data_IF_750457976542
#
_entry.id   IF_750457976542
#
_cell.length_a   1.000
_cell.length_b   1.000
_cell.length_c   1.000
_cell.angle_alpha   90.00
_cell.angle_beta   90.00
_cell.angle_gamma   90.00
#
_symmetry.space_group_name_H-M   'P 1'
#
loop_
_entity.id
_entity.type
_entity.pdbx_description
1 polymer ?
#
# COMPACT_ATOMS: atom_id res chain seq x y z
N UNK A 1 23.13 -0.54 -74.84
CA UNK A 1 24.43 -1.18 -75.55
C UNK A 1 24.19 -2.25 -74.25
N UNK A 2 23.34 -3.82 -74.82
CA UNK A 2 23.75 -4.91 -75.34
C UNK A 2 24.82 -5.96 -74.28
N UNK A 3 24.05 -6.86 -73.93
CA UNK A 3 23.65 -8.43 -74.36
C UNK A 3 24.02 -9.52 -73.91
N UNK A 4 22.85 -10.00 -73.23
CA UNK A 4 23.05 -11.74 -74.17
C UNK A 4 24.02 -12.59 -73.02
N UNK A 5 23.71 -13.69 -72.95
CA UNK A 5 23.28 -14.96 -72.87
C UNK A 5 23.06 -15.90 -72.72
N UNK A 6 22.28 -16.43 -72.48
CA UNK A 6 21.77 -18.08 -72.61
C UNK A 6 22.82 -19.27 -71.76
N UNK A 7 22.43 -20.04 -71.41
CA UNK A 7 21.24 -21.61 -72.44
C UNK A 7 21.70 -22.78 -71.03
N UNK A 8 20.96 -23.44 -70.91
CA UNK A 8 20.82 -25.01 -71.26
C UNK A 8 20.99 -25.85 -69.97
N UNK A 9 20.86 -26.32 -68.82
CA UNK A 9 20.03 -27.59 -69.35
C UNK A 9 20.35 -28.87 -68.76
N UNK A 10 19.20 -29.31 -67.88
CA UNK A 10 19.33 -30.95 -67.86
C UNK A 10 18.29 -31.22 -67.25
N UNK A 11 17.39 -32.34 -67.78
CA UNK A 11 16.40 -33.29 -67.08
C UNK A 11 17.14 -34.17 -66.46
N UNK A 12 16.55 -34.71 -65.12
CA UNK A 12 16.58 -36.00 -64.90
C UNK A 12 15.44 -36.19 -63.88
N UNK A 13 14.77 -37.54 -63.90
CA UNK A 13 13.43 -38.06 -63.64
C UNK A 13 13.67 -38.96 -62.30
N UNK A 14 12.15 -38.60 -61.34
CA UNK A 14 11.80 -39.80 -60.53
C UNK A 14 12.52 -39.84 -59.30
N UNK A 15 11.63 -39.95 -58.51
CA UNK A 15 10.94 -40.33 -56.76
C UNK A 15 9.98 -39.92 -56.37
N UNK A 16 8.82 -40.46 -56.77
CA UNK A 16 7.56 -40.59 -55.97
C UNK A 16 7.85 -41.39 -54.69
N UNK A 17 8.11 -40.57 -53.08
CA UNK A 17 7.96 -41.31 -51.85
C UNK A 17 6.41 -40.32 -51.59
N UNK A 18 5.63 -41.19 -51.30
CA UNK A 18 4.22 -41.14 -50.83
C UNK A 18 4.94 -40.90 -49.04
N UNK A 19 4.88 -40.10 -48.26
CA UNK A 19 4.97 -39.92 -46.93
C UNK A 19 4.15 -39.59 -46.42
N UNK A 20 2.90 -40.54 -46.00
CA UNK A 20 2.19 -40.12 -44.91
C UNK A 20 2.40 -38.78 -43.59
N UNK A 21 2.13 -37.66 -44.51
CA UNK A 21 1.97 -36.89 -42.96
C UNK A 21 1.18 -36.62 -42.04
N UNK A 22 1.39 -37.21 -41.10
CA UNK A 22 1.02 -37.66 -39.76
C UNK A 22 0.30 -35.69 -39.30
N UNK A 23 -0.80 -35.33 -39.45
CA UNK A 23 -1.04 -34.32 -39.49
C UNK A 23 -1.41 -34.24 -37.44
N UNK A 24 -0.20 -33.56 -36.85
CA UNK A 24 -0.22 -33.55 -35.51
C UNK A 24 -1.07 -31.96 -35.06
N UNK A 25 -2.30 -32.01 -34.81
CA UNK A 25 -2.72 -31.16 -34.21
C UNK A 25 -2.09 -30.60 -33.16
N UNK A 26 -1.92 -29.34 -32.84
CA UNK A 26 -1.64 -28.22 -32.10
C UNK A 26 -2.49 -28.52 -30.60
N UNK A 27 -2.42 -29.15 -29.41
CA UNK A 27 -3.33 -29.26 -28.61
C UNK A 27 -3.39 -28.01 -27.84
N UNK A 28 -4.86 -27.51 -27.95
CA UNK A 28 -4.92 -26.16 -26.87
C UNK A 28 -4.58 -26.62 -25.66
N UNK A 29 -3.53 -26.01 -25.57
CA UNK A 29 -3.21 -26.00 -23.82
C UNK A 29 -3.83 -25.39 -23.29
N UNK A 30 -5.21 -25.45 -22.44
CA UNK A 30 -5.62 -24.75 -21.25
C UNK A 30 -4.59 -23.97 -20.81
N UNK A 31 -3.89 -22.88 -21.22
CA UNK A 31 -3.25 -21.88 -19.85
C UNK A 31 -4.25 -21.56 -19.15
N UNK A 32 -5.07 -22.28 -17.81
CA UNK A 32 -5.60 -21.99 -16.94
C UNK A 32 -4.77 -20.96 -15.87
N UNK A 33 -4.69 -19.98 -16.44
CA UNK A 33 -3.99 -18.77 -15.52
C UNK A 33 -4.10 -18.96 -13.99
N UNK A 34 -3.23 -19.56 -13.49
CA UNK A 34 -3.47 -20.12 -12.00
C UNK A 34 -3.71 -18.89 -11.18
N UNK A 35 -5.46 -18.06 -10.93
CA UNK A 35 -5.24 -16.98 -10.02
C UNK A 35 -4.54 -16.92 -9.12
N UNK A 36 -3.19 -16.74 -8.93
CA UNK A 36 -3.24 -16.61 -7.77
C UNK A 36 -4.12 -16.10 -6.44
N UNK A 37 -4.34 -16.72 -5.50
CA UNK A 37 -5.36 -16.38 -4.48
C UNK A 37 -4.19 -15.45 -4.31
N UNK A 38 -4.42 -14.17 -3.51
CA UNK A 38 -3.45 -13.50 -3.10
C UNK A 38 -4.32 -13.85 -1.73
N UNK A 39 -3.29 -14.23 -0.29
CA UNK A 39 -3.17 -14.39 0.73
C UNK A 39 -4.09 -13.21 1.56
N UNK A 40 -5.04 -13.43 2.45
CA UNK A 40 -5.45 -12.53 2.79
C UNK A 40 -4.55 -11.39 3.37
N UNK A 41 -4.32 -10.56 3.99
CA UNK A 41 -2.95 -9.89 4.60
C UNK A 41 -2.86 -10.61 6.14
N UNK A 42 -1.95 -10.54 6.67
CA UNK A 42 -1.58 -10.76 7.98
C UNK A 42 -1.75 -9.77 8.80
N UNK A 43 -2.59 -10.35 9.66
CA UNK A 43 -2.92 -8.98 10.65
C UNK A 43 -2.54 -9.27 12.17
N UNK A 44 -1.70 -8.51 12.88
CA UNK A 44 -0.73 -8.36 14.19
C UNK A 44 -2.09 -7.71 15.04
N UNK A 45 -2.20 -8.87 16.53
CA UNK A 45 -2.78 -7.79 17.30
C UNK A 45 -2.20 -7.38 18.38
N UNK A 46 -2.65 -6.10 18.64
CA UNK A 46 -2.02 -5.43 19.29
C UNK A 46 -2.49 -5.06 20.90
N UNK A 47 -2.08 -5.20 22.02
CA UNK A 47 -2.19 -5.71 23.00
C UNK A 47 -1.63 -4.39 24.03
N UNK A 48 -2.33 -3.65 24.51
CA UNK A 48 -1.82 -3.29 25.61
C UNK A 48 -0.29 -2.01 25.41
N UNK A 49 0.46 -2.67 25.07
CA UNK A 49 1.88 -2.09 24.82
C UNK A 49 2.14 -1.90 23.80
N UNK A 50 1.41 -2.39 22.67
CA UNK A 50 1.97 -1.80 20.95
C UNK A 50 2.66 -2.18 20.71
N UNK A 51 3.73 -3.39 21.37
CA UNK A 51 5.04 -3.93 20.87
C UNK A 51 5.35 -4.35 19.31
N UNK A 52 4.34 -5.05 18.54
CA UNK A 52 4.32 -5.55 17.44
C UNK A 52 4.82 -4.55 16.38
N UNK A 53 3.80 -3.42 16.40
CA UNK A 53 3.90 -2.36 15.94
C UNK A 53 4.85 -1.50 16.07
N UNK A 54 5.49 -1.36 17.21
CA UNK A 54 6.78 -0.44 17.69
C UNK A 54 8.04 -1.27 17.32
N UNK A 55 8.12 -1.86 17.47
CA UNK A 55 9.03 -3.28 16.61
C UNK A 55 9.33 -3.24 15.33
N UNK A 56 7.79 -3.44 14.83
CA UNK A 56 7.82 -2.79 13.10
C UNK A 56 8.34 -1.60 12.81
N UNK A 57 7.83 -0.74 13.32
CA UNK A 57 8.10 0.99 13.19
C UNK A 57 9.85 0.77 13.52
N UNK A 58 9.93 0.76 14.94
CA UNK A 58 11.58 0.71 14.42
C UNK A 58 12.80 0.21 13.81
N UNK A 59 12.11 -1.21 13.27
CA UNK A 59 13.03 -2.14 12.54
C UNK A 59 13.14 -1.30 11.25
N UNK A 60 12.14 -0.85 10.57
CA UNK A 60 11.82 0.06 9.35
C UNK A 60 12.60 1.92 9.16
N UNK A 61 13.42 1.49 10.22
CA UNK A 61 14.42 2.86 10.09
C UNK A 61 15.39 2.96 8.93
N UNK A 62 15.24 4.27 8.37
CA UNK A 62 15.67 4.90 7.02
C UNK A 62 14.61 4.27 6.23
N UNK A 63 13.25 3.90 6.35
CA UNK A 63 12.12 4.24 5.34
C UNK A 63 11.18 5.43 6.08
N UNK A 64 10.95 5.97 4.99
CA UNK A 64 9.54 6.88 5.25
C UNK A 64 8.47 5.85 5.97
N UNK A 65 7.79 6.71 6.87
CA UNK A 65 6.49 5.37 7.29
C UNK A 65 5.55 6.22 7.74
N UNK A 66 4.56 5.87 6.98
CA UNK A 66 3.13 6.06 6.56
C UNK A 66 2.31 5.46 7.89
N UNK A 67 1.40 6.36 8.51
CA UNK A 67 0.67 5.29 9.40
C UNK A 67 -0.65 5.81 9.59
N UNK A 68 -2.18 4.58 9.78
CA UNK A 68 -2.99 5.28 9.15
C UNK A 68 -3.79 4.54 10.96
N UNK A 69 -4.94 5.26 11.37
CA UNK A 69 -6.05 4.72 12.69
C UNK A 69 -6.95 4.81 11.91
N UNK A 70 -7.73 3.67 11.70
CA UNK A 70 -9.12 3.66 11.01
C UNK A 70 -9.91 2.91 11.72
N UNK A 71 -11.08 2.54 11.58
CA UNK A 71 -12.16 1.44 11.86
C UNK A 71 -12.55 0.73 10.33
N UNK A 72 -12.33 -0.13 10.56
CA UNK A 72 -12.51 -1.35 9.52
C UNK A 72 -14.11 -1.07 8.63
N UNK A 73 -15.01 -0.77 8.94
CA UNK A 73 -16.53 -0.98 8.77
C UNK A 73 -16.67 1.35 8.71
N UNK A 74 -15.80 1.93 8.48
CA UNK A 74 -15.93 3.51 8.85
C UNK A 74 -16.14 3.70 7.03
N UNK A 75 -17.23 4.31 6.53
CA UNK A 75 -17.37 4.67 5.28
C UNK A 75 -16.34 5.53 4.70
N UNK A 76 -15.91 6.71 5.63
CA UNK A 76 -14.95 7.47 5.40
C UNK A 76 -13.55 7.19 5.75
N UNK A 77 -13.55 6.47 6.81
CA UNK A 77 -12.05 5.70 6.57
C UNK A 77 -11.79 4.45 5.36
N UNK A 78 -12.65 4.25 4.44
CA UNK A 78 -12.35 3.20 3.51
C UNK A 78 -12.35 3.78 2.54
N UNK A 79 -12.57 4.74 2.19
CA UNK A 79 -12.83 5.91 0.90
C UNK A 79 -11.17 6.90 1.46
N UNK A 80 -10.89 7.19 2.54
CA UNK A 80 -9.56 7.66 3.00
C UNK A 80 -8.52 6.25 2.51
N UNK A 81 -8.35 5.56 2.99
CA UNK A 81 -7.50 4.07 2.42
C UNK A 81 -7.75 4.04 1.10
N UNK A 82 -8.87 4.19 0.78
CA UNK A 82 -8.89 3.49 -1.12
C UNK A 82 -8.05 4.88 -1.99
N UNK A 83 -8.32 6.61 -1.17
CA UNK A 83 -7.50 7.42 -1.92
C UNK A 83 -6.20 7.30 -1.48
N UNK A 84 -5.55 7.01 -0.46
CA UNK A 84 -4.14 6.24 -0.31
C UNK A 84 -3.54 5.59 -0.87
N UNK A 85 -4.23 4.38 -1.29
CA UNK A 85 -4.06 3.68 -2.50
C UNK A 85 -3.98 4.21 -3.33
N UNK A 86 -5.05 5.07 -4.09
CA UNK A 86 -4.96 5.13 -5.58
C UNK A 86 -4.16 6.65 -5.80
N UNK A 87 -4.46 7.40 -4.75
CA UNK A 87 -3.49 8.94 -5.13
C UNK A 87 -2.30 8.88 -4.37
N UNK A 88 -1.73 8.16 -3.28
CA UNK A 88 -0.29 8.59 -2.86
C UNK A 88 0.13 6.72 -3.49
N UNK A 89 -0.21 5.78 -2.91
CA UNK A 89 0.91 4.73 -3.17
C UNK A 89 1.00 4.42 -4.84
N UNK A 90 -0.08 4.48 -5.50
CA UNK A 90 -0.21 4.13 -6.92
C UNK A 90 0.79 4.84 -8.07
N UNK A 91 1.19 6.02 -7.12
CA UNK A 91 1.61 7.54 -7.99
C UNK A 91 3.78 7.40 -7.55
N UNK A 92 3.95 6.51 -6.26
CA UNK A 92 5.22 7.02 -6.19
C UNK A 92 5.96 5.81 -7.07
N UNK A 93 7.00 5.99 -6.99
CA UNK A 93 8.60 5.32 -7.94
C UNK A 93 8.70 4.30 -7.16
N UNK A 94 8.54 3.01 -7.75
CA UNK A 94 9.10 0.92 -7.41
C UNK A 94 9.82 1.33 -6.38
N UNK A 95 10.87 2.27 -6.19
CA UNK A 95 11.62 1.58 -5.70
C UNK A 95 11.67 2.85 -3.93
N UNK A 96 10.67 3.79 -3.97
CA UNK A 96 10.47 4.58 -2.70
C UNK A 96 10.29 3.53 -1.80
N UNK A 97 11.30 4.10 -1.02
CA UNK A 97 11.45 3.58 0.51
C UNK A 97 10.46 3.90 1.38
N UNK A 98 9.48 3.16 1.25
CA UNK A 98 8.01 3.78 2.27
C UNK A 98 7.89 2.62 2.96
N UNK A 99 7.27 2.15 4.10
CA UNK A 99 6.52 1.40 4.31
C UNK A 99 5.01 2.13 5.17
N UNK A 100 4.34 1.51 4.77
CA UNK A 100 2.74 1.59 5.99
C UNK A 100 2.20 0.90 6.73
N UNK A 101 1.42 1.50 7.53
CA UNK A 101 0.80 0.32 8.70
C UNK A 101 -0.05 1.21 9.08
N UNK A 102 -1.22 0.25 9.20
CA UNK A 102 -2.40 0.42 9.31
C UNK A 102 -3.40 -0.44 10.55
N UNK A 103 -3.27 0.62 11.52
CA UNK A 103 -4.24 0.04 12.92
C UNK A 103 -5.82 0.46 12.82
N UNK A 104 -6.10 -0.94 12.75
CA UNK A 104 -7.69 -0.78 12.82
C UNK A 104 -8.03 -1.13 14.52
N UNK A 105 -8.65 0.01 14.71
CA UNK A 105 -9.77 0.05 15.79
C UNK A 105 -11.33 0.30 15.86
N UNK A 106 -12.47 -0.64 16.74
CA UNK A 106 -13.67 -0.96 16.69
C UNK A 106 -14.20 0.26 17.38
N UNK A 107 -14.19 1.65 16.66
CA UNK A 107 -14.43 2.72 16.80
C UNK A 107 -15.85 3.18 16.98
N UNK A 108 -16.62 2.19 15.44
CA UNK A 108 -18.11 2.67 15.61
C UNK A 108 -18.31 1.01 15.35
N UNK A 109 -17.72 -0.24 15.82
CA UNK A 109 -18.22 -1.24 15.92
C UNK A 109 -17.53 -2.49 14.99
N UNK A 110 -16.58 -2.18 14.10
CA UNK A 110 -15.51 -2.99 13.53
C UNK A 110 -14.95 -3.82 14.01
N UNK A 111 -14.53 -4.96 13.04
CA UNK A 111 -14.00 -6.44 14.01
C UNK A 111 -12.37 -6.49 13.06
N UNK A 112 -12.10 -7.61 13.48
CA UNK A 112 -10.88 -8.19 12.46
C UNK A 112 -11.10 -8.89 11.79
N UNK A 113 -12.84 -9.18 11.70
CA UNK A 113 -12.82 -9.82 10.41
C UNK A 113 -13.55 -9.08 9.05
N UNK A 114 -13.28 -8.07 9.40
CA UNK A 114 -13.97 -6.54 8.52
C UNK A 114 -12.30 -5.80 7.53
N UNK A 115 -11.37 -6.13 8.40
CA UNK A 115 -9.84 -5.97 8.13
C UNK A 115 -9.78 -6.51 6.57
N UNK A 116 -10.04 -7.78 6.40
CA UNK A 116 -9.30 -8.18 4.82
C UNK A 116 -9.82 -7.07 4.00
N UNK A 117 -11.35 -6.84 3.97
CA UNK A 117 -11.63 -6.03 2.56
C UNK A 117 -11.57 -4.73 3.02
N UNK A 118 -11.52 -3.57 3.90
CA UNK A 118 -10.60 -2.75 4.11
C UNK A 118 -9.03 -2.88 3.26
N UNK A 119 -8.14 -3.69 3.60
CA UNK A 119 -6.87 -3.96 3.46
C UNK A 119 -6.80 -4.01 2.01
N UNK A 120 -7.63 -4.88 1.19
CA UNK A 120 -8.01 -4.63 -0.33
C UNK A 120 -7.68 -3.07 -1.13
N UNK A 121 -8.70 -2.27 -0.13
CA UNK A 121 -8.33 -0.63 -0.71
C UNK A 121 -6.91 -0.08 -1.23
N UNK A 122 -6.06 -0.32 -0.66
CA UNK A 122 -4.75 -0.10 -0.51
C UNK A 122 -3.76 -0.53 -1.46
N UNK A 123 -4.86 -1.41 -2.36
CA UNK A 123 -3.78 -2.24 -3.36
C UNK A 123 -2.27 -2.33 -3.55
N UNK A 124 -1.73 -2.92 -2.41
CA UNK A 124 -0.59 -2.96 -1.99
C UNK A 124 -0.29 -3.93 -0.63
N UNK A 125 0.80 -4.73 -1.27
CA UNK A 125 0.91 -5.99 -0.04
C UNK A 125 2.58 -5.52 0.92
N UNK A 126 2.11 -3.71 0.36
CA UNK A 126 3.36 -3.02 1.95
C UNK A 126 3.09 -2.77 2.67
N UNK A 127 1.60 -2.93 2.99
CA UNK A 127 0.90 -2.21 4.32
C UNK A 127 0.91 -3.71 5.70
N UNK A 128 1.19 -3.38 6.43
CA UNK A 128 1.57 -4.33 8.01
C UNK A 128 0.21 -3.68 8.57
N UNK A 129 -0.47 -4.56 8.90
CA UNK A 129 -1.95 -4.60 9.34
C UNK A 129 -2.23 -4.63 10.93
N UNK A 130 -2.71 -3.76 11.39
CA UNK A 130 -2.61 -4.15 13.33
C UNK A 130 -3.88 -4.25 13.43
N UNK A 131 -4.73 -5.21 14.44
CA UNK A 131 -5.71 -5.23 15.11
C UNK A 131 -5.58 -4.57 16.64
N UNK A 132 -6.43 -3.43 17.31
CA UNK A 132 -6.64 -2.81 18.28
C UNK A 132 -8.01 -3.62 18.95
N UNK A 133 -7.96 -3.85 19.16
CA UNK A 133 -9.44 -4.28 19.62
C UNK A 133 -9.82 -3.37 21.05
N UNK A 134 -8.96 -2.63 21.58
CA UNK A 134 -9.44 -2.14 23.09
C UNK A 134 -9.71 -0.21 22.75
N UNK A 135 -9.28 0.20 21.37
CA UNK A 135 -9.19 1.17 21.24
C UNK A 135 -7.93 2.51 21.79
N UNK A 136 -7.07 1.86 22.26
CA UNK A 136 -5.52 2.41 23.18
C UNK A 136 -4.94 3.18 22.15
N UNK A 137 -5.14 2.32 21.70
CA UNK A 137 -3.78 3.12 20.43
C UNK A 137 -4.38 4.71 19.54
N UNK A 138 -5.71 4.93 19.29
CA UNK A 138 -6.22 5.73 19.34
C UNK A 138 -6.04 6.94 20.70
N UNK A 139 -6.45 6.12 21.50
CA UNK A 139 -6.31 7.32 22.76
C UNK A 139 -4.73 7.54 23.09
N UNK A 140 -3.83 6.69 23.11
CA UNK A 140 -2.52 7.24 22.92
C UNK A 140 -1.58 8.26 21.65
N UNK A 141 -2.56 7.96 20.99
CA UNK A 141 -2.11 8.86 19.23
C UNK A 141 -2.78 10.42 19.96
N UNK A 142 -4.25 10.33 20.58
CA UNK A 142 -5.18 11.41 20.97
C UNK A 142 -3.96 12.91 21.98
N UNK A 143 -3.38 11.47 23.06
CA UNK A 143 -2.61 12.46 23.36
C UNK A 143 -1.63 12.82 23.47
N UNK A 144 -0.62 12.21 22.43
CA UNK A 144 0.89 12.72 21.51
C UNK A 144 0.37 13.82 20.63
N UNK A 145 -0.87 13.55 19.94
CA UNK A 145 -1.12 15.04 19.09
C UNK A 145 -1.85 16.00 19.72
N UNK A 146 -2.22 15.86 21.08
CA UNK A 146 -3.20 16.98 21.66
C UNK A 146 -4.65 17.06 21.07
N UNK A 147 -5.10 16.42 20.06
CA UNK A 147 -6.45 16.71 20.06
C UNK A 147 -7.22 16.67 20.52
N UNK A 148 -7.89 17.59 20.59
CA UNK A 148 -9.32 18.42 21.32
C UNK A 148 -10.07 19.07 20.41
N UNK A 149 -11.38 19.14 21.06
CA UNK A 149 -12.74 19.37 20.55
C UNK A 149 -13.05 20.39 21.84
N UNK A 150 -12.82 21.70 21.50
CA UNK A 150 -13.14 22.54 22.32
C UNK A 150 -12.17 22.10 23.88
N UNK A 151 -12.44 21.65 25.06
CA UNK A 151 -11.76 21.26 25.97
C UNK A 151 -11.53 19.84 26.31
N UNK A 152 -12.72 19.40 25.11
CA UNK A 152 -12.56 17.47 25.79
C UNK A 152 -11.61 16.91 24.60
N UNK A 153 -10.77 15.98 24.93
CA UNK A 153 -9.84 15.41 23.94
C UNK A 153 -10.92 14.30 22.93
N UNK A 154 -10.02 14.26 21.78
CA UNK A 154 -11.21 13.44 20.66
C UNK A 154 -10.07 12.11 20.43
N UNK A 155 -10.70 11.03 20.55
CA UNK A 155 -10.14 10.17 20.06
C UNK A 155 -9.49 10.09 18.69
N UNK A 156 -8.21 10.06 18.20
CA UNK A 156 -7.69 9.93 17.05
C UNK A 156 -7.61 8.45 16.14
N UNK A 157 -8.58 8.75 15.55
CA UNK A 157 -9.41 7.54 14.70
C UNK A 157 -9.29 8.17 13.08
N UNK A 158 -9.29 7.37 11.79
CA UNK A 158 -9.51 8.39 11.06
C UNK A 158 -8.46 9.79 10.17
N UNK A 159 -7.20 9.25 10.85
CA UNK A 159 -5.92 10.34 10.99
C UNK A 159 -4.84 9.40 9.93
N UNK A 160 -4.40 10.21 8.88
CA UNK A 160 -3.62 9.46 7.63
C UNK A 160 -1.92 10.38 8.57
N UNK A 161 -1.20 9.47 8.85
CA UNK A 161 0.31 10.69 9.45
C UNK A 161 1.78 10.00 8.69
N UNK A 162 2.36 10.86 8.96
CA UNK A 162 3.89 10.70 7.65
C UNK A 162 4.72 10.87 8.99
N UNK A 163 5.89 9.65 8.69
CA UNK A 163 6.93 10.00 9.74
C UNK A 163 8.47 9.60 9.10
N UNK A 164 9.11 10.86 9.16
CA UNK A 164 10.18 10.51 8.35
C UNK A 164 11.43 9.26 8.83
N UNK A 165 12.66 9.27 7.93
CA UNK A 165 13.17 7.54 7.95
C UNK A 165 13.97 7.70 9.24
N UNK A 166 14.27 8.65 9.74
CA UNK A 166 15.40 8.99 11.33
C UNK A 166 14.08 9.06 12.58
N UNK A 167 12.91 8.87 12.38
CA UNK A 167 12.19 8.52 13.49
C UNK A 167 11.81 7.68 14.61
N UNK A 168 12.37 7.67 15.77
CA UNK A 168 12.33 6.51 16.64
C UNK A 168 11.17 6.77 17.63
N UNK A 169 10.69 5.38 17.91
CA UNK A 169 9.49 5.15 18.92
C UNK A 169 10.31 4.47 20.28
N UNK A 170 10.76 5.54 20.65
CA UNK A 170 11.41 5.11 22.10
C UNK A 170 10.50 5.52 23.66
N UNK A 171 9.29 6.15 23.20
CA UNK A 171 8.55 6.20 24.55
C UNK A 171 7.65 4.78 24.74
N UNK A 172 6.67 5.25 26.04
CA UNK A 172 5.86 4.42 26.33
C UNK A 172 4.43 4.77 25.11
N UNK A 173 4.07 6.02 24.58
CA UNK A 173 3.27 6.45 23.41
C UNK A 173 4.33 6.33 22.11
N UNK A 174 3.61 5.79 20.74
CA UNK A 174 3.68 6.86 19.91
C UNK A 174 4.39 7.71 19.39
N UNK A 175 5.66 7.80 18.94
CA UNK A 175 5.76 9.38 18.47
C UNK A 175 5.31 10.13 17.80
N UNK A 176 5.55 11.62 17.40
CA UNK A 176 4.84 12.74 17.00
C UNK A 176 5.23 12.55 15.60
N UNK A 177 4.39 11.76 14.79
CA UNK A 177 4.66 12.33 13.21
C UNK A 177 4.69 13.83 12.65
N UNK A 178 5.58 13.88 11.56
CA UNK A 178 6.55 15.08 11.07
C UNK A 178 4.81 15.75 10.05
N UNK A 179 4.18 15.03 9.89
CA UNK A 179 2.96 15.84 9.06
C UNK A 179 1.45 14.50 9.02
N UNK A 180 0.33 15.50 9.54
CA UNK A 180 -0.55 14.58 9.80
C UNK A 180 -1.95 15.14 8.62
N UNK A 181 -2.78 14.30 8.57
CA UNK A 181 -4.28 15.01 7.95
C UNK A 181 -5.10 14.33 8.69
N UNK A 182 -6.56 14.58 8.18
CA UNK A 182 -8.01 13.87 9.16
C UNK A 182 -8.95 13.81 8.46
N UNK A 183 -9.71 12.93 8.65
CA UNK A 183 -11.44 13.03 8.34
C UNK A 183 -12.26 12.82 9.55
N UNK A 184 -12.02 13.50 10.84
CA UNK A 184 -12.60 13.86 12.01
C UNK A 184 -13.09 15.23 12.06
N UNK A 185 -14.57 15.15 12.09
CA UNK A 185 -15.14 16.63 11.90
C UNK A 185 -15.33 17.69 13.34
N UNK A 186 -14.46 18.34 13.04
CA UNK A 186 -14.88 19.50 14.98
C UNK A 186 -13.34 19.61 15.02
N UNK A 187 -12.13 18.98 14.04
CA UNK A 187 -11.15 19.23 14.59
C UNK A 187 -10.36 20.81 14.26
N UNK A 188 -9.23 21.50 14.40
CA UNK A 188 -9.02 22.96 14.08
C UNK A 188 -8.01 22.30 12.92
N UNK A 189 -8.81 22.95 11.41
CA UNK A 189 -8.46 22.85 10.62
C UNK A 189 -6.89 23.51 9.64
N UNK A 190 -6.80 24.54 10.63
CA UNK A 190 -5.84 25.23 10.48
C UNK A 190 -4.44 24.54 11.15
N UNK A 191 -4.51 23.76 12.25
CA UNK A 191 -3.74 23.11 13.47
C UNK A 191 -3.31 22.00 12.32
N UNK A 192 -4.93 20.80 11.90
CA UNK A 192 -4.66 19.57 11.41
C UNK A 192 -5.71 19.71 10.09
N UNK A 193 -4.68 19.81 8.89
CA UNK A 193 -5.62 19.59 7.42
C UNK A 193 -6.28 18.63 7.32
N UNK A 194 -7.69 19.03 6.90
CA UNK A 194 -8.66 17.86 6.22
C UNK A 194 -7.82 16.94 5.46
N UNK A 195 -8.07 15.96 5.71
CA UNK A 195 -7.77 14.80 4.30
C UNK A 195 -8.10 15.37 3.10
N UNK A 196 -6.84 15.31 1.96
CA UNK A 196 -6.71 15.15 0.63
C UNK A 196 -5.73 14.43 0.38
N UNK A 197 -5.94 13.39 -0.39
CA UNK A 197 -5.03 12.22 -0.44
C UNK A 197 -3.61 13.29 -2.14
N UNK A 198 -3.88 14.03 -2.77
CA UNK A 198 -2.83 14.56 -3.32
C UNK A 198 -1.92 15.34 -2.49
N UNK A 199 -2.55 16.53 -1.65
CA UNK A 199 -1.64 16.88 -0.79
C UNK A 199 -0.88 15.95 -0.26
N UNK A 200 -1.26 15.03 0.20
CA UNK A 200 -0.41 14.20 1.27
C UNK A 200 0.53 13.19 0.54
N UNK A 201 0.34 13.19 -0.99
CA UNK A 201 1.20 12.39 -1.76
C UNK A 201 2.36 13.45 -2.07
N UNK A 202 1.98 14.63 -2.21
CA UNK A 202 3.08 15.76 -1.89
C UNK A 202 4.24 15.66 -1.17
N UNK A 203 3.45 15.70 -0.19
CA UNK A 203 4.13 15.92 1.64
C UNK A 203 4.97 14.21 1.66
N UNK A 204 4.38 13.40 1.06
CA UNK A 204 5.51 11.70 1.32
C UNK A 204 6.47 12.30 -0.07
N UNK A 205 6.23 13.31 -1.17
CA UNK A 205 7.31 13.04 -1.85
C UNK A 205 8.41 14.23 -1.71
N UNK A 206 7.85 15.20 -0.84
CA UNK A 206 8.75 16.30 -0.14
C UNK A 206 9.80 15.78 0.53
N UNK A 207 9.45 14.81 1.86
CA UNK A 207 10.29 14.11 2.72
C UNK A 207 11.00 13.05 2.29
N UNK A 208 10.30 12.48 1.00
CA UNK A 208 11.65 11.56 0.59
C UNK A 208 12.84 12.04 -0.11
N UNK A 209 12.34 12.59 -0.82
CA UNK A 209 13.24 13.87 -1.81
C UNK A 209 14.73 14.48 -0.74
N UNK A 210 14.25 14.85 0.69
CA UNK A 210 14.88 15.42 1.80
C UNK A 210 15.54 14.03 2.30
N UNK A 211 15.31 13.16 2.20
CA UNK A 211 15.81 11.55 2.59
C UNK A 211 16.32 10.74 1.95
N UNK A 212 16.50 11.35 0.51
CA UNK A 212 17.51 10.17 -0.11
C UNK A 212 19.08 10.87 -0.34
N UNK A 213 19.63 9.87 0.51
CA UNK A 213 21.10 10.01 0.55
C UNK A 213 22.12 10.52 -0.67
N UNK A 214 21.44 10.41 -1.74
CA UNK A 214 22.28 10.96 -2.96
C UNK A 214 21.89 12.61 -2.89
N UNK A 215 21.09 13.39 -2.28
CA UNK A 215 21.43 14.83 -1.94
C UNK A 215 22.06 15.24 -0.66
#
# INVERSE_FOLDING_TARGET
MSSHFRSFGSRSLYGVVLGLSALTLPGCGDHKAASQVESAPKVMLLNGDDQPLREDFNRDQGFVRLMVVVDPICPECLRGLADMGDDVLAKLPKEARIKVYVVHEPVIGGSDKDIPAAAELLHTTLAHHYWNPTGDFGRQMSQVLGLLHGSSPVFAWDIYMIYPPNAVWSGKGPPQPSYLMHQLPGLDNQKFPPWDGKLFATKVSDILAISDPKN
#
